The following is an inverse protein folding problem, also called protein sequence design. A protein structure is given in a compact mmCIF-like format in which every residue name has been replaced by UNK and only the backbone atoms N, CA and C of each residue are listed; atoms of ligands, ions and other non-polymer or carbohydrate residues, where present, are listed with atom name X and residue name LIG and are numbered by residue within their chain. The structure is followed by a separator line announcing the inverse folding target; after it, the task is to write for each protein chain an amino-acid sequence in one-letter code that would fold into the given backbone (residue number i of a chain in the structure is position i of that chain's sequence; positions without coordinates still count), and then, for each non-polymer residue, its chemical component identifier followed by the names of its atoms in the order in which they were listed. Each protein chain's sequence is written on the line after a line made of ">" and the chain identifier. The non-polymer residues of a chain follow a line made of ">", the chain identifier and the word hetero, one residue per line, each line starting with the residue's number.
data_IF_133560117891
#
_entry.id   IF_133560117891
#
_cell.length_a   1.000
_cell.length_b   1.000
_cell.length_c   1.000
_cell.angle_alpha   90.00
_cell.angle_beta   90.00
_cell.angle_gamma   90.00
#
_symmetry.space_group_name_H-M   'P 1'
#
loop_
_entity.id
_entity.type
_entity.pdbx_description
1 polymer ?
#
# COMPACT_ATOMS: atom_id res chain seq x y z
N UNK A 1 -6.58 -63.69 -53.14
CA UNK A 1 -6.27 -63.67 -55.00
C UNK A 1 -5.92 -62.21 -54.84
N UNK A 2 -4.72 -62.41 -55.00
CA UNK A 2 -3.92 -61.02 -55.59
C UNK A 2 -4.16 -60.21 -57.14
N UNK A 3 -4.45 -59.01 -56.69
CA UNK A 3 -4.14 -58.06 -57.90
C UNK A 3 -4.85 -56.35 -58.04
N UNK A 4 -4.64 -55.28 -58.16
CA UNK A 4 -3.36 -55.40 -58.57
C UNK A 4 -3.94 -53.31 -58.63
N UNK A 5 -3.59 -52.45 -58.11
CA UNK A 5 -3.78 -50.62 -58.40
C UNK A 5 -2.68 -50.75 -59.63
N UNK A 6 -3.69 -49.76 -60.05
CA UNK A 6 -2.84 -48.25 -60.34
C UNK A 6 -3.85 -46.96 -60.59
N UNK A 7 -2.88 -45.75 -60.06
CA UNK A 7 -2.76 -44.45 -60.43
C UNK A 7 -3.67 -43.43 -61.27
N UNK A 8 -3.17 -42.49 -60.80
CA UNK A 8 -3.30 -41.13 -60.57
C UNK A 8 -4.40 -40.46 -61.57
N UNK A 9 -5.01 -39.46 -60.97
CA UNK A 9 -5.07 -37.55 -61.12
C UNK A 9 -5.79 -37.49 -62.40
N UNK A 10 -6.84 -36.65 -62.13
CA UNK A 10 -7.33 -35.27 -63.06
C UNK A 10 -7.95 -34.17 -62.57
N UNK A 11 -7.01 -33.65 -62.18
CA UNK A 11 -7.05 -31.79 -61.80
C UNK A 11 -8.35 -31.38 -61.83
N UNK A 12 -8.57 -30.32 -60.73
CA UNK A 12 -9.06 -29.22 -60.38
C UNK A 12 -8.20 -28.47 -59.33
N UNK A 13 -7.90 -27.40 -60.46
CA UNK A 13 -6.70 -26.46 -59.92
C UNK A 13 -7.33 -25.34 -59.42
N UNK A 14 -6.54 -24.86 -57.56
CA UNK A 14 -7.22 -23.97 -57.06
C UNK A 14 -6.72 -22.66 -57.81
N UNK A 15 -7.91 -21.49 -58.14
CA UNK A 15 -7.99 -20.54 -58.01
C UNK A 15 -7.96 -19.35 -56.25
N UNK A 16 -6.82 -19.44 -56.02
CA UNK A 16 -6.00 -18.91 -54.81
C UNK A 16 -6.16 -17.48 -54.89
N UNK A 17 -6.61 -16.51 -55.46
CA UNK A 17 -6.36 -14.90 -55.34
C UNK A 17 -7.08 -14.16 -54.40
N UNK A 18 -8.39 -14.69 -54.05
CA UNK A 18 -9.64 -13.56 -53.15
C UNK A 18 -9.47 -13.97 -51.75
N UNK A 19 -9.24 -15.32 -50.53
CA UNK A 19 -9.34 -14.79 -49.72
C UNK A 19 -8.08 -14.51 -48.62
N UNK A 20 -7.42 -14.37 -49.75
CA UNK A 20 -5.78 -13.89 -48.98
C UNK A 20 -5.77 -12.31 -48.63
N UNK A 21 -6.85 -11.12 -49.46
CA UNK A 21 -6.72 -9.88 -49.71
C UNK A 21 -7.87 -10.11 -48.82
N UNK A 22 -8.71 -10.42 -48.30
CA UNK A 22 -9.79 -10.35 -47.07
C UNK A 22 -8.94 -10.44 -45.61
N UNK A 23 -8.06 -11.13 -45.75
CA UNK A 23 -7.44 -11.31 -44.49
C UNK A 23 -6.26 -10.30 -44.01
N UNK A 24 -6.15 -9.50 -45.21
CA UNK A 24 -4.73 -8.69 -45.07
C UNK A 24 -5.91 -7.17 -44.89
N UNK A 25 -6.73 -6.71 -45.44
CA UNK A 25 -7.63 -5.63 -44.48
C UNK A 25 -7.95 -5.39 -43.73
N UNK A 26 -8.34 -6.81 -42.70
CA UNK A 26 -8.93 -7.01 -41.59
C UNK A 26 -7.89 -6.50 -40.18
N UNK A 27 -6.85 -6.55 -40.69
CA UNK A 27 -5.59 -6.14 -39.81
C UNK A 27 -5.27 -4.81 -39.48
N UNK A 28 -5.80 -4.02 -40.30
CA UNK A 28 -5.79 -2.51 -39.74
C UNK A 28 -6.61 -1.25 -39.42
N UNK A 29 -7.72 -1.93 -38.58
CA UNK A 29 -8.65 -1.59 -37.95
C UNK A 29 -7.70 -1.67 -36.27
N UNK A 30 -7.08 -0.39 -35.96
CA UNK A 30 -7.10 0.58 -34.65
C UNK A 30 -6.53 -0.97 -33.73
N UNK A 31 -5.18 -1.21 -33.91
CA UNK A 31 -4.35 -1.36 -32.64
C UNK A 31 -4.25 0.12 -31.88
N UNK A 32 -5.10 0.84 -31.58
CA UNK A 32 -5.28 1.73 -30.89
C UNK A 32 -6.44 1.25 -29.22
N UNK A 33 -6.02 0.24 -28.92
CA UNK A 33 -6.31 -0.21 -27.64
C UNK A 33 -5.89 1.39 -26.61
N UNK A 34 -6.35 2.02 -26.12
CA UNK A 34 -6.51 3.07 -25.09
C UNK A 34 -5.19 3.53 -25.07
N UNK A 35 -4.41 4.39 -25.44
CA UNK A 35 -3.94 5.23 -25.01
C UNK A 35 -4.59 6.23 -23.98
N UNK A 36 -5.03 5.25 -22.80
CA UNK A 36 -5.75 6.03 -21.70
C UNK A 36 -4.86 7.01 -20.76
N UNK A 37 -4.12 7.88 -21.24
CA UNK A 37 -3.24 8.78 -19.98
C UNK A 37 -5.01 9.69 -19.66
N UNK A 38 -4.53 9.81 -18.55
CA UNK A 38 -4.06 10.83 -18.25
C UNK A 38 -3.89 11.21 -16.63
N UNK A 39 -2.47 11.40 -16.06
CA UNK A 39 -2.16 11.41 -14.37
C UNK A 39 -2.29 12.88 -14.42
N UNK A 40 -3.62 13.23 -14.64
CA UNK A 40 -4.34 14.53 -14.69
C UNK A 40 -5.29 14.87 -13.59
N UNK A 41 -5.48 15.39 -13.08
CA UNK A 41 -6.85 16.00 -11.78
C UNK A 41 -8.33 16.15 -13.13
N UNK A 42 -9.30 16.03 -11.88
CA UNK A 42 -10.71 16.00 -12.46
C UNK A 42 -10.70 17.98 -13.28
N UNK A 43 -9.60 18.76 -13.14
CA UNK A 43 -9.80 19.94 -14.18
C UNK A 43 -9.20 20.14 -15.01
N UNK A 44 -8.49 18.73 -15.15
CA UNK A 44 -7.38 18.78 -16.32
C UNK A 44 -6.11 19.16 -16.04
N UNK A 45 -5.86 19.76 -15.07
CA UNK A 45 -4.46 20.19 -14.60
C UNK A 45 -3.12 18.69 -14.61
N UNK A 46 -2.06 18.77 -15.05
CA UNK A 46 -1.19 17.38 -14.63
C UNK A 46 -1.32 17.31 -13.14
N UNK A 47 -0.82 15.84 -12.66
CA UNK A 47 -0.35 15.57 -11.59
C UNK A 47 0.85 15.65 -11.44
N UNK A 48 1.43 16.10 -10.21
CA UNK A 48 2.79 16.33 -10.16
C UNK A 48 3.31 15.21 -9.58
N UNK A 49 4.50 15.03 -10.27
CA UNK A 49 5.62 13.85 -9.89
C UNK A 49 5.52 13.14 -8.60
N UNK A 50 5.42 13.69 -7.35
CA UNK A 50 5.44 13.13 -6.20
C UNK A 50 4.06 12.52 -5.89
N UNK A 51 3.24 12.64 -6.55
CA UNK A 51 1.78 12.24 -6.49
C UNK A 51 1.93 10.86 -6.70
N UNK A 52 2.93 10.50 -8.09
CA UNK A 52 3.04 9.33 -8.69
C UNK A 52 4.07 8.38 -7.88
N UNK A 53 4.62 8.90 -7.21
CA UNK A 53 5.87 8.16 -6.48
C UNK A 53 5.03 7.05 -5.48
N UNK A 54 5.05 5.75 -5.74
CA UNK A 54 5.17 4.78 -4.64
C UNK A 54 6.27 4.12 -4.27
N UNK A 55 7.51 4.91 -4.06
CA UNK A 55 8.66 4.44 -3.31
C UNK A 55 8.30 4.03 -2.23
N UNK A 56 8.94 2.57 -1.84
CA UNK A 56 8.91 2.08 -0.70
C UNK A 56 9.79 2.43 0.02
N UNK A 57 9.30 3.44 1.11
CA UNK A 57 10.45 4.32 2.55
C UNK A 57 11.60 3.05 2.90
N UNK A 58 12.74 3.16 2.84
CA UNK A 58 13.29 2.53 3.46
C UNK A 58 13.58 2.62 4.59
N UNK A 59 13.62 1.91 5.61
CA UNK A 59 14.05 1.83 7.37
C UNK A 59 14.91 2.66 7.74
N UNK A 60 15.91 2.66 6.47
CA UNK A 60 17.78 3.07 7.34
C UNK A 60 17.97 4.34 6.86
N UNK A 61 16.75 5.08 6.11
CA UNK A 61 16.71 6.34 5.79
C UNK A 61 15.95 7.62 6.69
N UNK A 62 14.63 6.54 7.42
CA UNK A 62 14.31 7.58 8.53
C UNK A 62 15.10 7.95 9.65
N UNK A 63 15.89 7.23 9.73
CA UNK A 63 16.85 7.51 11.51
C UNK A 63 17.11 6.88 11.87
N UNK A 64 17.32 6.92 13.62
CA UNK A 64 18.00 6.15 14.40
C UNK A 64 16.47 5.20 14.47
N UNK A 65 16.77 4.29 15.07
CA UNK A 65 15.60 2.78 15.20
C UNK A 65 15.36 2.76 16.48
N UNK A 66 14.22 3.09 17.36
CA UNK A 66 13.51 2.87 18.72
C UNK A 66 12.75 1.74 18.70
N UNK A 67 13.30 0.41 18.69
CA UNK A 67 12.48 -0.92 19.09
C UNK A 67 12.23 -0.80 20.47
N UNK A 68 10.61 -0.54 20.15
CA UNK A 68 9.87 -0.49 21.73
C UNK A 68 10.41 -1.24 22.69
N UNK A 69 10.35 -2.66 22.49
CA UNK A 69 10.93 -4.19 23.74
C UNK A 69 12.54 -3.51 24.19
N UNK A 70 12.95 -2.73 23.46
CA UNK A 70 14.58 -2.52 24.32
C UNK A 70 14.43 -1.28 25.50
N UNK A 71 12.83 -0.54 25.59
CA UNK A 71 12.52 0.77 26.42
C UNK A 71 11.54 -0.27 27.08
N UNK A 72 11.57 -2.13 27.20
CA UNK A 72 10.47 -2.54 28.43
C UNK A 72 9.37 -2.90 27.98
N UNK A 73 8.66 -2.38 26.68
CA UNK A 73 7.50 -3.22 25.98
C UNK A 73 7.40 -4.33 26.05
N UNK A 74 6.54 -5.07 26.59
CA UNK A 74 6.62 -6.35 26.39
C UNK A 74 5.42 -6.82 25.19
N UNK A 75 6.09 -8.09 24.85
CA UNK A 75 4.74 -8.52 23.74
C UNK A 75 3.47 -8.59 24.29
N UNK A 76 2.68 -8.38 24.52
CA UNK A 76 1.56 -9.01 25.59
C UNK A 76 0.96 -8.48 24.86
N UNK A 77 -0.96 -8.77 24.68
CA UNK A 77 -1.91 -8.39 23.76
C UNK A 77 -2.81 -7.93 25.11
N UNK A 78 -2.26 -7.83 26.54
CA UNK A 78 -3.60 -7.66 27.52
C UNK A 78 -3.06 -6.85 28.55
N UNK A 79 -1.46 -6.28 28.12
CA UNK A 79 -1.13 -5.81 28.79
C UNK A 79 -1.16 -4.19 28.48
N UNK A 80 -1.79 -2.84 29.03
CA UNK A 80 -2.14 -1.78 28.48
C UNK A 80 -0.45 -0.79 28.60
N UNK A 81 0.12 -0.59 27.39
CA UNK A 81 1.59 -0.13 27.64
C UNK A 81 1.47 1.24 26.77
N UNK A 82 0.28 1.96 27.05
CA UNK A 82 0.20 3.53 26.39
C UNK A 82 1.37 4.73 27.07
N UNK A 83 1.87 4.44 28.21
CA UNK A 83 2.93 5.01 28.55
C UNK A 83 3.98 4.45 28.52
N UNK A 84 4.45 3.49 28.70
CA UNK A 84 5.96 3.04 27.96
C UNK A 84 6.03 3.22 26.60
N UNK A 85 5.45 3.00 25.33
CA UNK A 85 5.29 3.59 24.49
C UNK A 85 5.43 4.87 23.68
N UNK A 86 4.77 5.89 24.52
CA UNK A 86 4.61 7.38 24.61
C UNK A 86 6.34 7.67 24.93
N UNK A 87 6.81 7.07 25.68
CA UNK A 87 8.02 7.37 26.11
C UNK A 87 9.19 7.38 25.67
N UNK A 88 9.49 5.77 24.70
CA UNK A 88 10.01 5.57 23.17
C UNK A 88 9.87 7.12 22.33
N UNK A 89 8.52 7.24 22.00
CA UNK A 89 8.23 8.68 21.25
C UNK A 89 8.71 9.39 21.93
N UNK A 90 8.51 10.05 22.12
CA UNK A 90 9.09 11.30 22.91
C UNK A 90 10.91 11.16 23.20
N UNK A 91 11.36 10.17 23.65
CA UNK A 91 12.72 10.23 23.60
C UNK A 91 13.43 10.16 22.68
N UNK A 92 12.08 9.37 21.11
CA UNK A 92 12.31 9.60 19.88
C UNK A 92 13.12 11.21 19.67
N UNK A 93 11.95 12.11 19.85
CA UNK A 93 11.66 13.25 19.58
C UNK A 93 12.58 14.18 19.72
N UNK A 94 12.58 14.16 21.24
CA UNK A 94 14.12 14.15 22.26
C UNK A 94 15.11 14.63 21.61
N UNK A 95 15.79 13.43 21.19
CA UNK A 95 17.12 13.20 20.23
C UNK A 95 16.87 13.54 18.65
N UNK A 96 15.59 14.65 18.54
CA UNK A 96 15.49 15.14 17.00
C UNK A 96 14.97 14.01 16.09
N UNK A 97 14.45 13.01 16.65
CA UNK A 97 13.54 12.03 15.23
C UNK A 97 14.24 10.96 15.49
N UNK A 98 13.31 9.96 14.85
CA UNK A 98 13.77 8.32 14.39
C UNK A 98 12.77 7.85 14.25
N UNK A 99 12.58 6.73 14.59
CA UNK A 99 11.61 5.66 13.92
C UNK A 99 11.50 4.57 15.20
N UNK A 100 10.45 5.17 15.84
CA UNK A 100 9.58 3.93 16.51
C UNK A 100 8.92 2.21 16.17
N UNK A 101 10.17 2.01 16.43
CA UNK A 101 9.62 0.33 15.80
C UNK A 101 8.96 -0.54 16.87
N UNK A 102 7.51 -1.00 15.97
CA UNK A 102 6.99 -2.13 16.90
C UNK A 102 7.77 -3.72 15.94
N UNK A 103 8.27 -4.22 16.89
CA UNK A 103 8.63 -5.72 16.29
C UNK A 103 7.85 -6.74 16.40
N UNK A 104 7.87 -8.05 15.85
CA UNK A 104 6.95 -8.70 16.14
C UNK A 104 6.66 -9.09 17.14
N UNK A 105 5.47 -9.37 17.15
CA UNK A 105 4.91 -9.29 18.66
C UNK A 105 3.26 -8.93 18.15
N UNK A 106 2.69 -8.78 19.44
CA UNK A 106 1.45 -8.05 20.14
C UNK A 106 1.31 -7.25 20.90
N UNK A 107 1.04 -5.77 20.88
CA UNK A 107 1.64 -4.17 22.17
C UNK A 107 0.32 -3.71 21.91
N UNK A 108 -0.72 -4.04 23.45
CA UNK A 108 -1.84 -3.42 23.63
C UNK A 108 -1.52 -1.65 24.24
N UNK A 109 -2.07 -0.77 23.56
CA UNK A 109 -2.09 0.70 23.69
C UNK A 109 -3.28 1.47 23.94
N UNK A 110 -3.67 2.25 24.53
CA UNK A 110 -4.29 3.37 23.91
C UNK A 110 -4.02 4.38 23.05
N UNK A 111 -4.28 5.86 23.56
CA UNK A 111 -3.87 6.78 22.10
C UNK A 111 -2.08 6.99 22.28
N UNK A 112 -1.74 7.54 21.07
CA UNK A 112 -0.25 7.53 21.26
C UNK A 112 -0.03 8.51 20.69
N UNK A 113 0.73 9.80 20.57
CA UNK A 113 1.02 11.02 20.56
C UNK A 113 2.16 11.14 19.98
N UNK A 114 2.55 10.77 18.57
CA UNK A 114 3.70 10.98 17.41
C UNK A 114 4.04 12.86 17.36
N UNK A 115 5.14 13.09 17.25
CA UNK A 115 5.69 14.43 17.33
C UNK A 115 6.69 14.58 16.19
N UNK A 116 6.71 15.83 15.40
CA UNK A 116 7.55 16.04 14.81
C UNK A 116 9.08 15.44 14.64
N UNK A 117 9.12 14.85 12.90
CA UNK A 117 10.31 14.03 13.05
C UNK A 117 10.61 12.41 13.19
N UNK A 118 9.38 12.41 13.81
CA UNK A 118 9.39 10.67 14.28
C UNK A 118 8.36 10.04 13.64
N UNK A 119 8.60 9.12 13.16
CA UNK A 119 8.06 7.87 12.30
C UNK A 119 7.35 6.36 13.11
N UNK A 120 6.43 6.25 12.48
CA UNK A 120 5.94 4.67 13.02
C UNK A 120 6.27 3.35 12.09
N UNK A 121 7.01 2.49 12.38
CA UNK A 121 7.45 1.12 11.62
C UNK A 121 6.78 0.14 12.42
N UNK A 122 5.89 -0.55 11.55
CA UNK A 122 5.22 -1.80 12.15
C UNK A 122 6.00 -2.95 11.55
N UNK A 123 6.82 -3.61 11.79
CA UNK A 123 7.86 -4.77 11.45
C UNK A 123 6.90 -6.09 11.07
N UNK A 124 7.38 -6.63 10.11
CA UNK A 124 6.63 -8.02 9.85
C UNK A 124 6.19 -8.46 11.20
N UNK A 125 5.23 -9.35 10.84
CA UNK A 125 4.43 -9.78 12.45
C UNK A 125 4.77 -8.86 13.61
N UNK A 126 4.47 -7.73 13.67
CA UNK A 126 4.29 -6.88 14.78
C UNK A 126 2.82 -5.98 14.18
N UNK A 127 2.32 -6.07 15.76
CA UNK A 127 0.72 -5.33 15.68
C UNK A 127 1.07 -4.55 17.01
N UNK A 128 0.53 -3.57 16.51
CA UNK A 128 0.13 -2.17 17.64
C UNK A 128 -1.73 -2.76 17.86
N UNK A 129 -2.15 -2.69 18.93
CA UNK A 129 -3.51 -3.33 19.12
C UNK A 129 -4.29 -2.25 20.13
N UNK A 130 -4.69 -1.73 19.70
CA UNK A 130 -5.86 -0.80 20.63
C UNK A 130 -6.03 -1.54 21.64
N UNK A 131 -6.63 -0.69 22.75
CA UNK A 131 -7.08 -0.61 23.92
C UNK A 131 -8.80 -0.84 23.02
N UNK A 132 -9.87 -1.30 24.20
CA UNK A 132 -11.06 -1.63 23.78
C UNK A 132 -11.73 -0.81 24.82
N UNK A 133 -11.33 -0.08 25.91
CA UNK A 133 -11.30 0.57 27.20
C UNK A 133 -11.14 2.00 26.67
N UNK A 134 -12.20 2.68 27.12
CA UNK A 134 -12.26 4.22 26.45
C UNK A 134 -11.25 5.04 27.10
N UNK A 135 -11.77 4.59 28.30
CA UNK A 135 -10.48 5.41 29.30
C UNK A 135 -9.22 5.22 28.61
N UNK A 136 -8.37 4.88 28.36
CA UNK A 136 -7.54 4.68 26.76
C UNK A 136 -6.82 5.98 26.30
N UNK A 137 -8.50 6.62 25.94
CA UNK A 137 -8.52 7.53 24.69
C UNK A 137 -8.90 8.74 25.17
N UNK A 138 -8.11 9.26 26.09
CA UNK A 138 -8.62 11.08 26.67
C UNK A 138 -9.18 11.77 26.13
N UNK A 139 -10.25 12.69 26.03
CA UNK A 139 -10.69 13.43 25.37
C UNK A 139 -10.28 14.41 25.17
N UNK A 140 -10.31 14.92 23.90
CA UNK A 140 -9.62 16.27 23.56
C UNK A 140 -10.31 17.23 22.38
N UNK A 141 -10.06 18.32 22.07
CA UNK A 141 -10.51 19.53 21.38
C UNK A 141 -10.33 18.68 19.70
N UNK A 142 -11.42 18.62 19.30
CA UNK A 142 -11.42 18.03 17.87
C UNK A 142 -12.44 18.22 16.82
N UNK A 143 -12.27 18.09 15.67
CA UNK A 143 -13.72 17.98 14.49
C UNK A 143 -14.14 17.35 14.02
N UNK A 144 -15.43 16.91 14.54
CA UNK A 144 -16.24 15.70 13.73
C UNK A 144 -17.60 17.06 13.28
N UNK A 145 -17.81 16.15 11.89
CA UNK A 145 -18.31 16.98 10.80
C UNK A 145 -18.67 18.36 10.72
N UNK A 146 -17.66 18.83 11.05
CA UNK A 146 -17.76 20.81 10.87
C UNK A 146 -17.69 21.37 11.80
N UNK A 147 -18.27 20.39 12.78
CA UNK A 147 -18.35 21.07 14.64
C UNK A 147 -17.34 21.02 15.33
N UNK A 148 -16.63 21.74 16.49
CA UNK A 148 -15.47 21.77 17.34
C UNK A 148 -15.75 21.32 18.76
N UNK A 149 -15.39 20.03 19.19
CA UNK A 149 -16.06 19.54 20.55
C UNK A 149 -14.62 18.23 20.93
N UNK A 150 -14.71 18.74 22.46
CA UNK A 150 -13.96 17.17 22.79
C UNK A 150 -14.31 15.99 22.41
N UNK A 151 -13.54 14.62 22.19
CA UNK A 151 -13.60 13.70 21.47
C UNK A 151 -12.66 13.02 21.21
N UNK A 152 -12.58 11.79 21.35
CA UNK A 152 -11.65 10.80 22.17
C UNK A 152 -10.83 10.26 20.66
N UNK A 153 -9.41 10.58 20.46
CA UNK A 153 -8.41 10.21 19.57
C UNK A 153 -8.25 9.16 19.01
N UNK A 154 -7.55 8.79 17.96
CA UNK A 154 -7.23 7.71 17.34
C UNK A 154 -6.58 6.49 18.06
N UNK A 155 -6.16 5.70 17.93
CA UNK A 155 -4.99 4.51 18.46
C UNK A 155 -3.63 5.60 18.21
N UNK A 156 -3.35 6.57 16.64
CA UNK A 156 -2.39 6.91 16.59
C UNK A 156 -2.45 8.43 16.04
N UNK A 157 -1.88 9.28 16.71
CA UNK A 157 -1.92 10.85 16.76
C UNK A 157 -1.07 11.17 15.67
N UNK A 158 -0.84 12.13 15.17
CA UNK A 158 0.40 12.87 14.43
C UNK A 158 0.37 14.00 13.75
#
# INVERSE_FOLDING_TARGET
>A
MRKKSPDVNLSITMKLPCIITFCLLGLFSAAEAQKNQKDVFPDGTPMSGWFLDHTKVKLGNLGKQYVITDFGAKRDSNLIQTVTIQKVIDEAAREGGGVVVIPKGTFLSGALFFKPKTHLYVADGGKLKGSDDIADYPAMPSRMEGQNLDYFPALVNA
#
